data_IF_116228254370
#
_entry.id   IF_116228254370
#
_cell.length_a   1.000
_cell.length_b   1.000
_cell.length_c   1.000
_cell.angle_alpha   90.00
_cell.angle_beta   90.00
_cell.angle_gamma   90.00
#
_symmetry.space_group_name_H-M   'P 1'
#
loop_
_entity.id
_entity.type
_entity.pdbx_description
1 polymer ?
#
# COMPACT_ATOMS: atom_id res chain seq x y z
N UNK A 1 -6.38 -6.05 9.74
CA UNK A 1 -7.40 -4.75 9.39
C UNK A 1 -8.54 -5.20 8.69
N UNK A 2 -8.60 -6.23 7.33
CA UNK A 2 -9.61 -5.85 6.85
C UNK A 2 -10.53 -7.17 7.77
N UNK A 3 -10.66 -7.80 8.68
CA UNK A 3 -11.34 -8.08 9.19
C UNK A 3 -12.09 -7.32 10.30
N UNK A 4 -11.39 -5.98 10.56
CA UNK A 4 -11.84 -4.94 12.04
C UNK A 4 -12.63 -5.12 10.57
N UNK A 5 -12.25 -4.58 9.41
CA UNK A 5 -13.83 -3.49 8.81
C UNK A 5 -14.96 -4.33 8.75
N UNK A 6 -14.81 -5.59 8.09
CA UNK A 6 -16.11 -6.51 7.81
C UNK A 6 -16.63 -6.44 9.24
N UNK A 7 -16.02 -6.86 10.28
CA UNK A 7 -16.85 -7.63 11.61
C UNK A 7 -16.92 -6.38 12.71
N UNK A 8 -16.51 -5.02 12.92
CA UNK A 8 -16.54 -3.99 13.61
C UNK A 8 -17.83 -3.40 13.34
N UNK A 9 -18.04 -2.63 14.33
CA UNK A 9 -19.16 -1.94 14.22
C UNK A 9 -18.90 -0.26 13.48
N UNK A 10 -20.05 0.77 13.43
CA UNK A 10 -19.17 1.56 12.13
C UNK A 10 -18.24 2.43 12.75
N UNK A 11 -17.81 2.64 13.95
CA UNK A 11 -16.69 3.31 14.35
C UNK A 11 -15.47 2.29 13.81
N UNK A 12 -15.29 1.03 14.30
CA UNK A 12 -14.55 0.39 14.25
C UNK A 12 -14.40 0.32 12.66
N UNK A 13 -15.16 0.03 11.89
CA UNK A 13 -15.19 0.40 9.98
C UNK A 13 -14.38 1.52 9.76
N UNK A 14 -14.66 2.87 10.54
CA UNK A 14 -13.77 3.77 10.07
C UNK A 14 -12.78 4.27 10.56
N UNK A 15 -12.09 3.28 12.06
CA UNK A 15 -11.34 3.14 12.14
C UNK A 15 -9.92 2.19 11.11
N UNK A 16 -10.54 1.34 11.00
CA UNK A 16 -10.06 0.13 9.31
C UNK A 16 -9.61 1.25 8.44
N UNK A 17 -10.05 1.48 8.22
CA UNK A 17 -10.31 2.80 6.83
C UNK A 17 -9.55 3.78 7.13
N UNK A 18 -8.53 3.91 8.02
CA UNK A 18 -7.59 5.06 8.24
C UNK A 18 -6.81 4.19 8.52
N UNK A 19 -6.51 3.21 9.12
CA UNK A 19 -5.86 2.29 8.90
C UNK A 19 -5.02 1.98 8.23
N UNK A 20 -6.26 1.61 7.01
CA UNK A 20 -5.97 1.26 5.58
C UNK A 20 -4.90 2.20 4.96
N UNK A 21 -5.55 3.43 4.76
CA UNK A 21 -5.16 4.93 3.82
C UNK A 21 -3.56 4.89 4.75
N UNK A 22 -3.62 5.26 6.42
CA UNK A 22 -2.23 5.22 6.98
C UNK A 22 -1.14 3.85 6.07
N UNK A 23 -1.18 2.88 6.21
CA UNK A 23 -0.77 1.53 5.92
C UNK A 23 -0.42 1.86 4.46
N UNK A 24 -1.02 2.03 3.04
CA UNK A 24 -0.77 2.36 2.44
C UNK A 24 0.03 3.77 2.32
N UNK A 25 0.54 4.81 2.63
CA UNK A 25 1.21 5.82 2.51
C UNK A 25 2.59 5.52 2.73
N UNK A 26 2.28 4.86 4.34
CA UNK A 26 3.78 4.29 4.62
C UNK A 26 4.24 3.47 3.63
N UNK A 27 3.51 2.62 3.13
CA UNK A 27 4.47 1.81 2.00
C UNK A 27 5.02 2.29 1.15
N UNK A 28 3.72 3.34 0.15
CA UNK A 28 4.54 4.22 -0.66
C UNK A 28 5.79 4.78 -0.58
N UNK A 29 5.60 5.77 0.67
CA UNK A 29 6.38 6.68 0.86
C UNK A 29 7.73 5.73 1.02
N UNK A 30 8.00 4.43 1.68
CA UNK A 30 9.22 3.70 1.79
C UNK A 30 9.61 3.24 -0.01
N UNK A 31 8.06 3.09 -0.60
CA UNK A 31 8.95 2.46 -1.94
C UNK A 31 9.75 3.20 -2.68
N UNK A 32 9.13 4.77 -1.89
CA UNK A 32 9.54 6.25 -3.07
C UNK A 32 11.08 6.10 -2.36
N UNK A 33 11.62 6.13 -1.12
CA UNK A 33 12.71 6.20 -1.25
C UNK A 33 13.79 5.30 -1.58
N UNK A 34 13.18 3.64 -1.96
CA UNK A 34 14.33 2.68 -2.78
C UNK A 34 13.78 3.21 -4.37
N UNK A 35 12.75 3.80 -4.54
CA UNK A 35 13.33 4.51 -6.48
C UNK A 35 14.29 5.37 -6.50
N UNK A 36 14.72 6.04 -5.36
CA UNK A 36 15.53 7.49 -5.36
C UNK A 36 16.87 6.70 -5.10
N UNK A 37 16.55 5.30 -4.49
CA UNK A 37 18.09 4.95 -4.17
C UNK A 37 18.36 4.27 -5.47
N UNK A 38 17.31 3.41 -6.18
CA UNK A 38 17.72 2.85 -7.18
C UNK A 38 18.16 4.04 -8.63
N UNK A 39 17.89 4.91 -8.65
CA UNK A 39 18.39 5.68 -9.57
C UNK A 39 20.02 6.40 -9.03
N UNK A 40 20.69 5.96 -8.21
CA UNK A 40 22.34 5.81 -8.34
C UNK A 40 22.80 4.51 -8.82
N UNK A 41 21.91 3.27 -9.16
CA UNK A 41 22.76 2.07 -9.38
C UNK A 41 22.49 1.62 -10.87
N UNK A 42 24.18 1.36 -11.11
CA UNK A 42 24.32 1.38 -12.67
C UNK A 42 24.14 -0.13 -12.81
N UNK A 43 23.83 -1.01 -12.22
CA UNK A 43 23.27 -2.01 -12.47
C UNK A 43 21.99 -2.30 -13.16
N UNK A 44 21.60 -1.73 -14.64
CA UNK A 44 20.57 -1.91 -14.86
C UNK A 44 19.70 -3.29 -14.60
N UNK A 45 19.97 -4.83 -14.93
CA UNK A 45 19.63 -5.21 -14.84
C UNK A 45 18.89 -5.34 -13.27
N UNK A 46 19.47 -5.31 -12.69
CA UNK A 46 19.06 -5.59 -10.64
C UNK A 46 17.83 -3.96 -10.92
N UNK A 47 18.41 -3.04 -11.52
CA UNK A 47 17.38 -2.06 -11.04
C UNK A 47 15.62 -2.44 -11.64
N UNK A 48 16.00 -3.08 -13.18
CA UNK A 48 14.73 -3.51 -13.71
C UNK A 48 13.98 -4.38 -12.94
N UNK A 49 14.85 -5.51 -12.11
CA UNK A 49 14.26 -6.20 -11.26
C UNK A 49 12.98 -5.77 -10.24
N UNK A 50 14.38 -4.59 -9.33
CA UNK A 50 13.80 -4.45 -8.44
C UNK A 50 12.63 -3.41 -8.52
N UNK A 51 12.22 -2.64 -9.43
CA UNK A 51 11.76 -1.95 -10.27
C UNK A 51 10.44 -2.20 -10.22
N UNK A 52 10.22 -3.99 -11.23
CA UNK A 52 9.04 -4.62 -11.55
C UNK A 52 8.65 -5.01 -9.82
N UNK A 53 9.53 -5.18 -9.19
CA UNK A 53 8.76 -6.10 -7.81
C UNK A 53 8.50 -4.71 -7.15
N UNK A 54 8.60 -3.61 -6.91
CA UNK A 54 8.13 -2.09 -6.73
C UNK A 54 6.96 -2.09 -6.89
N UNK A 55 6.59 -2.24 -8.22
CA UNK A 55 5.26 -1.39 -9.40
C UNK A 55 4.34 -2.69 -8.76
N UNK A 56 4.80 -4.13 -8.44
CA UNK A 56 3.96 -5.09 -8.37
C UNK A 56 3.17 -4.95 -6.91
N UNK A 57 4.21 -4.11 -5.89
CA UNK A 57 3.49 -4.08 -4.46
C UNK A 57 2.87 -2.84 -4.08
N UNK A 58 3.07 -1.38 -4.92
CA UNK A 58 2.73 -0.43 -5.42
C UNK A 58 0.85 -0.98 -5.53
N UNK A 59 0.80 -2.00 -6.53
CA UNK A 59 -0.89 -2.03 -7.33
C UNK A 59 -0.93 -2.72 -6.16
N UNK A 60 -0.69 -3.56 -5.17
CA UNK A 60 -1.67 -4.23 -4.83
C UNK A 60 -1.55 -3.78 -3.48
N UNK A 61 -0.88 -2.86 -3.37
CA UNK A 61 -1.40 -2.13 -1.26
C UNK A 61 -2.24 -1.13 -2.07
N UNK A 62 -2.29 -0.12 -3.36
CA UNK A 62 -3.75 0.31 -3.54
C UNK A 62 -5.13 -0.69 -3.80
N UNK A 63 -4.67 -1.74 -4.37
CA UNK A 63 -5.94 -2.73 -4.38
C UNK A 63 -6.17 -3.31 -2.86
N UNK A 64 -5.30 -3.38 -2.12
CA UNK A 64 -6.04 -3.84 -0.58
C UNK A 64 -6.97 -2.58 -0.37
N UNK A 65 -6.15 -1.40 -0.32
CA UNK A 65 -6.67 -0.36 0.02
C UNK A 65 -8.54 0.23 -0.52
N UNK A 66 -8.56 -0.22 -1.98
CA UNK A 66 -9.93 0.21 -1.91
C UNK A 66 -10.76 -1.56 -2.09
N UNK A 67 -10.07 -2.32 -1.37
CA UNK A 67 -11.10 -3.45 -0.95
C UNK A 67 -11.76 -3.11 0.23
N UNK A 68 -10.72 -2.48 1.16
CA UNK A 68 -11.16 -2.05 2.13
C UNK A 68 -12.22 -1.19 2.48
N UNK A 69 -11.67 0.01 1.37
CA UNK A 69 -12.92 1.24 1.74
C UNK A 69 -14.02 1.00 0.89
N UNK A 70 -13.97 0.00 -0.06
CA UNK A 70 -15.66 -0.55 -0.51
C UNK A 70 -16.36 -1.19 0.61
N UNK A 71 -16.12 -1.58 1.30
CA UNK A 71 -16.66 -2.12 2.69
C UNK A 71 -17.11 -1.20 3.61
N UNK A 72 -16.97 0.42 3.46
CA UNK A 72 -17.03 1.46 4.38
C UNK A 72 -18.27 1.86 3.92
N UNK A 73 -19.02 1.74 5.20
CA UNK A 73 -20.89 2.34 4.84
C UNK A 73 -20.84 3.70 5.46
N UNK A 74 -20.98 5.13 4.67
CA UNK A 74 -20.48 6.58 5.69
C UNK A 74 -22.23 7.42 5.53
#
# INVERSE_FOLDING_TARGET
IEIIVVKGNNNAVTDGAVAAMMARTAVLSALYNVKINLSSIKDTAFVEKVSGEVALIEAKVQEIESQILSKVQL
#
